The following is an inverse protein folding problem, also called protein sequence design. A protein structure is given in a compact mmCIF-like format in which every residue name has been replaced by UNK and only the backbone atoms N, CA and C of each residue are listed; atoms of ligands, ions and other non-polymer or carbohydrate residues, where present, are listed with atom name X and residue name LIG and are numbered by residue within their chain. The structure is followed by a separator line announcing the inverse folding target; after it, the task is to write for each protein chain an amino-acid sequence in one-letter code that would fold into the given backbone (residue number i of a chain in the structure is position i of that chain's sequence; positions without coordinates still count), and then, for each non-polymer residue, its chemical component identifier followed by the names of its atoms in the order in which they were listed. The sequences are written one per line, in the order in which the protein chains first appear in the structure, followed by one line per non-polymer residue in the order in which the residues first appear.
data_IF_559854348480
#
_entry.id   IF_559854348480
#
_cell.length_a   1.000
_cell.length_b   1.000
_cell.length_c   1.000
_cell.angle_alpha   90.00
_cell.angle_beta   90.00
_cell.angle_gamma   90.00
#
_symmetry.space_group_name_H-M   'P 1'
#
loop_
_entity.id
_entity.type
_entity.pdbx_description
1 polymer ?
#
# COMPACT_ATOMS: atom_id res chain seq x y z
N UNK A 1 -22.63 58.35 -27.49
CA UNK A 1 -22.15 58.06 -26.66
C UNK A 1 -22.49 56.28 -26.47
N UNK A 2 -21.92 55.49 -26.58
CA UNK A 2 -22.37 54.10 -26.56
C UNK A 2 -22.15 53.97 -25.10
N UNK A 3 -23.33 53.61 -24.40
CA UNK A 3 -23.65 53.05 -23.39
C UNK A 3 -23.30 51.36 -22.72
N UNK A 4 -22.34 51.10 -24.02
CA UNK A 4 -22.26 49.59 -23.73
C UNK A 4 -20.61 49.46 -22.78
N UNK A 5 -21.28 48.64 -22.03
CA UNK A 5 -20.15 47.75 -20.96
C UNK A 5 -19.60 46.39 -21.64
N UNK A 6 -18.44 46.41 -22.63
CA UNK A 6 -17.43 45.19 -22.80
C UNK A 6 -16.53 44.73 -22.09
N UNK A 7 -17.11 43.52 -21.90
CA UNK A 7 -16.27 42.48 -20.78
C UNK A 7 -15.85 41.72 -21.21
N UNK A 8 -14.35 41.33 -21.47
CA UNK A 8 -13.54 39.72 -22.15
C UNK A 8 -14.37 38.61 -21.21
N UNK A 9 -14.20 37.79 -21.47
CA UNK A 9 -14.52 36.37 -21.32
C UNK A 9 -13.68 36.09 -20.10
N UNK A 10 -13.88 35.55 -18.78
CA UNK A 10 -13.23 35.43 -17.80
C UNK A 10 -12.26 34.16 -18.19
N UNK A 11 -11.17 33.53 -18.29
CA UNK A 11 -10.40 32.47 -18.28
C UNK A 11 -11.67 31.29 -17.61
N UNK A 12 -11.46 30.00 -18.47
CA UNK A 12 -11.94 28.88 -17.64
C UNK A 12 -10.98 28.52 -15.85
N UNK A 13 -12.02 28.41 -15.14
CA UNK A 13 -11.15 28.06 -13.93
C UNK A 13 -11.51 26.51 -13.59
N UNK A 14 -10.64 26.22 -13.06
CA UNK A 14 -10.60 24.32 -12.68
C UNK A 14 -11.95 24.43 -11.65
N UNK A 15 -12.60 24.99 -11.13
CA UNK A 15 -13.67 24.72 -9.78
C UNK A 15 -14.61 26.24 -10.60
N UNK A 16 -15.86 25.71 -11.30
CA UNK A 16 -17.35 26.44 -11.80
C UNK A 16 -16.91 27.61 -10.30
N UNK A 17 -17.09 28.45 -10.79
CA UNK A 17 -17.46 29.86 -9.77
C UNK A 17 -16.38 30.46 -9.31
N UNK A 18 -15.28 29.02 -8.96
CA UNK A 18 -14.38 29.86 -8.19
C UNK A 18 -13.70 31.15 -8.21
N UNK A 19 -12.83 31.37 -6.70
CA UNK A 19 -12.01 32.72 -6.85
C UNK A 19 -10.77 32.35 -6.98
N UNK A 20 -10.13 30.84 -6.70
CA UNK A 20 -8.99 30.84 -6.70
C UNK A 20 -8.38 29.73 -8.19
N UNK A 21 -7.34 30.47 -9.15
CA UNK A 21 -6.72 29.44 -9.87
C UNK A 21 -5.98 28.21 -9.68
N UNK A 22 -5.56 27.99 -10.90
CA UNK A 22 -4.78 26.20 -10.71
C UNK A 22 -3.52 26.47 -9.91
N UNK A 23 -2.84 27.23 -9.83
CA UNK A 23 -1.73 27.20 -9.12
C UNK A 23 -2.04 27.26 -7.45
N UNK A 24 -3.14 28.36 -6.76
CA UNK A 24 -3.34 28.10 -5.63
C UNK A 24 -4.18 26.90 -5.35
N UNK A 25 -4.76 26.07 -6.14
CA UNK A 25 -5.63 24.88 -5.97
C UNK A 25 -4.72 23.76 -5.66
N UNK A 26 -3.34 23.82 -6.17
CA UNK A 26 -2.34 22.80 -6.58
C UNK A 26 -1.13 23.41 -5.18
N UNK A 27 -1.39 24.41 -5.05
CA UNK A 27 -0.66 24.94 -3.76
C UNK A 27 -1.28 24.14 -2.18
N UNK A 28 -2.72 24.40 -2.30
CA UNK A 28 -3.42 24.27 -1.07
C UNK A 28 -3.08 22.74 -0.98
N UNK A 29 -3.27 21.85 -1.83
CA UNK A 29 -3.29 20.43 -2.45
C UNK A 29 -1.48 20.16 -2.10
N UNK A 30 -0.79 20.39 -2.45
CA UNK A 30 0.61 19.71 -1.92
C UNK A 30 1.23 20.39 -0.74
N UNK A 31 0.81 21.29 -0.01
CA UNK A 31 0.86 21.85 1.41
C UNK A 31 0.36 21.10 2.43
N UNK A 32 -1.21 20.26 1.93
CA UNK A 32 -1.90 19.27 3.01
C UNK A 32 -1.34 17.68 2.87
N UNK A 33 -0.55 17.50 1.44
CA UNK A 33 -0.37 16.24 1.49
C UNK A 33 0.63 16.35 1.67
N UNK A 34 1.28 16.75 0.58
CA UNK A 34 2.75 16.63 0.44
C UNK A 34 3.93 17.33 1.86
N UNK A 35 3.51 18.22 2.02
CA UNK A 35 3.95 19.10 3.19
C UNK A 35 3.48 18.78 4.59
N UNK A 36 2.48 18.30 4.65
CA UNK A 36 1.94 17.78 6.08
C UNK A 36 1.33 19.33 6.77
N UNK A 37 1.01 20.19 6.05
CA UNK A 37 0.39 21.34 6.79
C UNK A 37 -1.26 21.27 6.38
N UNK A 38 -1.49 21.33 7.85
CA UNK A 38 -2.86 20.97 7.99
C UNK A 38 -3.94 22.71 7.14
N UNK A 39 -5.20 22.57 6.65
CA UNK A 39 -5.74 23.50 6.58
C UNK A 39 -6.19 24.60 7.40
N UNK A 40 -5.81 24.31 8.55
CA UNK A 40 -6.65 25.49 10.11
C UNK A 40 -4.86 26.04 9.72
N UNK A 41 -3.93 26.05 9.36
CA UNK A 41 -2.96 26.51 9.91
C UNK A 41 -2.44 27.26 8.08
N UNK A 42 -2.87 26.49 7.09
CA UNK A 42 -2.81 27.37 5.86
C UNK A 42 -3.66 28.40 5.97
N UNK A 43 -4.97 28.62 6.34
CA UNK A 43 -5.68 29.28 6.58
C UNK A 43 -4.63 30.75 7.41
N UNK A 44 -4.75 30.31 8.64
CA UNK A 44 -3.70 31.11 9.12
C UNK A 44 -1.95 31.84 8.53
N UNK A 45 -2.12 30.81 7.48
CA UNK A 45 -0.57 31.44 6.94
C UNK A 45 -0.82 32.46 5.96
N UNK A 46 -2.30 32.30 4.87
CA UNK A 46 -2.36 33.43 3.94
C UNK A 46 -3.35 34.47 5.04
N UNK A 47 -3.65 34.20 6.01
CA UNK A 47 -4.28 35.67 6.99
C UNK A 47 -2.93 36.71 7.71
N UNK A 48 -2.25 35.84 7.57
CA UNK A 48 -0.83 36.76 7.85
C UNK A 48 -0.26 37.42 7.01
N UNK A 49 -0.42 36.99 5.57
CA UNK A 49 -0.11 37.49 4.81
C UNK A 49 -1.15 38.63 3.84
N UNK A 50 -2.37 38.68 4.60
CA UNK A 50 -3.23 39.80 4.28
C UNK A 50 -4.88 39.11 3.04
N UNK A 51 -4.37 37.79 2.97
CA UNK A 51 -5.42 36.95 2.57
C UNK A 51 -6.24 35.85 2.88
N UNK A 52 -7.96 36.58 3.10
CA UNK A 52 -8.65 35.75 4.02
C UNK A 52 -9.21 34.75 3.37
N UNK A 53 -8.55 33.33 3.71
CA UNK A 53 -9.03 32.08 3.13
C UNK A 53 -9.87 30.76 4.00
N UNK A 54 -11.02 31.05 4.86
CA UNK A 54 -11.47 30.36 5.55
C UNK A 54 -10.99 28.72 5.49
N UNK A 55 -10.89 28.09 6.62
CA UNK A 55 -10.78 26.40 6.83
C UNK A 55 -11.94 26.11 6.17
N UNK A 56 -13.37 26.36 6.21
CA UNK A 56 -13.95 25.90 5.28
C UNK A 56 -14.31 25.97 3.51
N UNK A 57 -13.74 26.96 3.18
CA UNK A 57 -13.17 27.34 1.48
C UNK A 57 -11.97 26.25 1.00
N UNK A 58 -10.96 26.54 2.37
CA UNK A 58 -9.99 25.06 1.51
C UNK A 58 -10.50 23.87 1.72
N UNK A 59 -11.92 23.49 2.24
CA UNK A 59 -11.85 22.03 2.65
C UNK A 59 -12.77 21.90 0.93
N UNK A 60 -13.74 22.74 0.78
CA UNK A 60 -14.26 23.04 -0.24
C UNK A 60 -13.77 22.53 -1.21
N UNK A 61 -12.39 23.56 -1.72
CA UNK A 61 -11.58 23.74 -2.96
C UNK A 61 -10.54 21.96 -2.78
N UNK A 62 -10.65 22.05 -1.68
CA UNK A 62 -9.91 20.34 -1.68
C UNK A 62 -10.78 19.26 -2.47
N UNK A 63 -11.75 19.19 -1.83
CA UNK A 63 -12.85 18.21 -2.25
C UNK A 63 -13.49 18.60 -3.98
N UNK A 64 -13.64 19.68 -4.14
CA UNK A 64 -13.66 19.88 -5.87
C UNK A 64 -12.62 19.41 -6.28
N UNK A 65 -11.41 19.43 -6.07
CA UNK A 65 -10.44 19.29 -7.07
C UNK A 65 -10.20 17.82 -6.99
N UNK A 66 -10.62 17.12 -5.31
CA UNK A 66 -10.54 15.36 -5.66
C UNK A 66 -11.49 14.85 -6.68
N UNK A 67 -12.65 15.54 -7.37
CA UNK A 67 -13.67 15.25 -7.85
C UNK A 67 -13.11 15.71 -9.13
N UNK A 68 -12.52 16.81 -9.59
CA UNK A 68 -11.49 17.08 -10.91
C UNK A 68 -10.43 16.33 -11.62
N UNK A 69 -10.31 15.66 -10.12
CA UNK A 69 -9.14 14.45 -10.53
C UNK A 69 -9.51 12.89 -10.50
N UNK A 70 -10.82 13.00 -10.30
CA UNK A 70 -11.08 11.20 -10.23
C UNK A 70 -10.86 10.42 -11.70
N UNK A 71 -11.04 11.27 -12.71
CA UNK A 71 -10.32 10.30 -14.18
C UNK A 71 -8.76 9.84 -14.06
N UNK A 72 -7.81 11.08 -13.28
CA UNK A 72 -6.52 10.28 -13.58
C UNK A 72 -6.47 9.49 -12.40
N UNK A 73 -7.11 9.65 -10.92
CA UNK A 73 -7.44 8.24 -10.12
C UNK A 73 -8.35 7.47 -10.92
N UNK A 74 -9.24 7.03 -12.08
CA UNK A 74 -9.51 6.04 -12.43
C UNK A 74 -8.98 4.96 -13.52
N UNK A 75 -7.82 6.53 -14.31
CA UNK A 75 -6.74 5.67 -14.98
C UNK A 75 -5.86 4.94 -14.22
N UNK A 76 -4.86 5.92 -13.10
CA UNK A 76 -4.38 5.02 -12.71
C UNK A 76 -4.73 3.72 -11.68
N UNK A 77 -6.00 3.43 -11.65
CA UNK A 77 -6.50 2.60 -10.98
C UNK A 77 -6.59 1.15 -12.08
N UNK A 78 -6.98 1.60 -13.39
CA UNK A 78 -6.80 0.70 -14.48
C UNK A 78 -5.72 0.50 -14.74
N UNK A 79 -4.36 1.29 -14.17
CA UNK A 79 -2.81 1.08 -14.65
C UNK A 79 -2.63 0.16 -14.04
N UNK A 80 -2.60 0.03 -12.40
CA UNK A 80 -2.25 -0.32 -11.58
C UNK A 80 -3.17 -1.79 -11.53
N UNK A 81 -4.23 -1.85 -11.60
CA UNK A 81 -5.32 -3.31 -11.71
C UNK A 81 -5.01 -4.05 -12.88
N UNK A 82 -3.96 -3.70 -14.02
CA UNK A 82 -3.64 -4.32 -15.32
C UNK A 82 -3.31 -5.61 -14.61
N UNK A 83 -4.00 -6.97 -15.35
CA UNK A 83 -3.23 -8.20 -15.28
C UNK A 83 -2.13 -8.49 -15.27
N UNK A 84 -1.56 -9.28 -14.40
CA UNK A 84 0.01 -9.51 -13.69
C UNK A 84 0.38 -9.55 -12.28
N UNK A 85 1.38 -9.41 -11.74
CA UNK A 85 1.91 -9.29 -10.09
C UNK A 85 1.52 -8.07 -9.91
N UNK A 86 0.67 -8.43 -8.23
CA UNK A 86 0.58 -7.03 -7.50
C UNK A 86 0.75 -6.96 -6.08
N UNK A 87 1.23 -6.08 -5.76
CA UNK A 87 1.52 -6.37 -4.14
C UNK A 87 0.34 -5.62 -3.39
N UNK A 88 -0.46 -5.58 -2.39
CA UNK A 88 -0.99 -5.70 -1.09
C UNK A 88 -0.82 -5.53 -0.03
N UNK A 89 -1.22 -4.25 0.72
CA UNK A 89 -0.79 -4.29 2.43
C UNK A 89 -1.94 -3.17 2.69
N UNK A 90 -2.10 -3.32 3.95
CA UNK A 90 -3.35 -2.17 4.72
C UNK A 90 -2.33 -1.51 5.86
N UNK A 91 -3.51 -0.48 5.89
CA UNK A 91 -2.11 0.61 7.45
C UNK A 91 -3.90 1.40 7.59
N UNK A 92 -3.49 0.93 9.52
CA UNK A 92 -4.94 1.15 10.08
C UNK A 92 -4.29 2.86 10.43
N UNK A 93 -4.97 3.94 9.70
CA UNK A 93 -5.79 4.78 10.11
C UNK A 93 -6.64 5.54 10.83
N UNK A 94 -6.76 6.37 11.93
CA UNK A 94 -7.11 7.09 12.97
C UNK A 94 -8.23 8.29 11.95
N UNK A 95 -9.65 7.98 11.93
CA UNK A 95 -10.43 9.02 11.50
C UNK A 95 -11.29 9.52 12.85
N UNK A 96 -11.26 10.49 12.80
CA UNK A 96 -12.51 11.65 13.55
C UNK A 96 -14.05 10.94 12.72
N UNK A 97 -14.69 10.90 13.81
CA UNK A 97 -16.05 10.60 13.78
C UNK A 97 -17.28 11.67 14.87
N UNK A 98 -17.12 13.05 13.76
CA UNK A 98 -17.94 13.73 14.96
C UNK A 98 -19.17 13.29 15.50
N UNK A 99 -19.46 13.95 17.33
CA UNK A 99 -19.83 12.99 18.36
C UNK A 99 -19.72 12.07 18.71
N UNK A 100 -18.75 11.66 18.28
CA UNK A 100 -17.59 10.41 19.48
C UNK A 100 -16.52 11.27 19.92
N UNK A 101 -16.53 10.71 21.64
CA UNK A 101 -15.03 10.85 22.34
C UNK A 101 -13.61 10.49 21.65
N UNK A 102 -14.01 9.45 20.89
CA UNK A 102 -12.79 8.50 20.15
C UNK A 102 -12.89 8.37 19.03
N UNK A 103 -11.42 8.45 18.12
CA UNK A 103 -11.43 8.05 16.60
C UNK A 103 -11.47 6.61 16.62
N UNK A 104 -12.41 6.76 14.82
CA UNK A 104 -12.35 5.32 14.53
C UNK A 104 -11.63 4.98 13.88
N UNK A 105 -10.69 3.71 13.84
CA UNK A 105 -9.87 3.11 13.30
C UNK A 105 -10.50 2.94 11.59
N UNK A 106 -10.43 3.55 10.61
CA UNK A 106 -10.32 3.20 9.31
C UNK A 106 -9.06 2.39 8.73
N UNK A 107 -9.32 2.17 7.48
CA UNK A 107 -7.60 1.35 6.79
C UNK A 107 -7.73 2.23 5.58
N UNK A 108 -6.39 2.01 5.09
CA UNK A 108 -5.59 2.74 4.18
C UNK A 108 -5.40 1.26 3.26
N UNK A 109 -5.68 0.84 2.16
CA UNK A 109 -5.24 0.10 1.23
C UNK A 109 -4.37 0.32 0.42
N UNK A 110 -2.83 -0.30 0.11
CA UNK A 110 -2.31 0.34 -0.78
C UNK A 110 -1.87 -0.71 -1.88
N UNK A 111 -2.17 -0.49 -3.04
CA UNK A 111 -1.89 -1.38 -3.89
C UNK A 111 -0.81 -1.24 -5.00
N UNK A 112 0.58 -1.96 -5.18
CA UNK A 112 2.07 -1.56 -5.61
C UNK A 112 2.00 -3.06 -7.02
N UNK A 113 2.09 -1.89 -8.33
CA UNK A 113 3.00 -2.24 -9.44
C UNK A 113 4.23 -1.94 -9.16
N UNK A 114 4.60 -2.71 -9.30
CA UNK A 114 6.33 -2.45 -9.70
C UNK A 114 7.28 -4.03 -9.69
N UNK A 115 7.48 -3.84 -11.15
CA UNK A 115 8.15 -5.52 -12.30
C UNK A 115 9.60 -4.96 -12.39
N UNK A 116 10.23 -3.89 -11.92
CA UNK A 116 11.36 -3.71 -12.35
C UNK A 116 12.76 -4.47 -11.79
N UNK A 117 11.96 -5.45 -10.57
CA UNK A 117 12.90 -6.41 -10.33
C UNK A 117 13.04 -7.44 -11.72
N UNK A 118 12.43 -7.91 -12.09
CA UNK A 118 11.89 -8.70 -13.47
C UNK A 118 12.54 -7.60 -14.97
N UNK A 119 13.26 -7.05 -14.36
CA UNK A 119 13.79 -6.30 -15.64
C UNK A 119 12.54 -5.37 -16.56
N UNK A 120 11.65 -5.32 -16.33
CA UNK A 120 10.32 -4.57 -17.04
C UNK A 120 11.02 -2.89 -16.60
N UNK A 121 10.73 -2.09 -18.07
CA UNK A 121 10.70 -1.23 -18.18
C UNK A 121 9.31 -0.33 -17.99
N UNK A 122 8.20 -1.07 -17.76
CA UNK A 122 7.07 -0.31 -17.33
C UNK A 122 7.46 0.45 -15.80
N UNK A 123 6.43 1.87 -16.18
CA UNK A 123 6.49 2.74 -14.70
C UNK A 123 6.00 1.62 -13.25
N UNK A 124 6.72 1.84 -12.09
CA UNK A 124 5.83 1.27 -10.95
C UNK A 124 4.90 2.11 -10.58
N UNK A 125 3.93 1.97 -10.15
CA UNK A 125 2.75 3.06 -9.35
C UNK A 125 2.14 2.10 -8.46
N UNK A 126 1.52 2.93 -7.86
CA UNK A 126 1.07 2.73 -6.27
C UNK A 126 -0.64 3.57 -6.34
N UNK A 127 -1.41 2.52 -5.78
CA UNK A 127 -2.84 2.76 -5.70
C UNK A 127 -3.29 3.10 -4.06
N UNK A 128 -3.94 3.74 -4.04
CA UNK A 128 -4.43 3.81 -2.48
C UNK A 128 -5.93 4.05 -2.12
N UNK A 129 -6.44 3.40 -1.66
CA UNK A 129 -7.77 3.00 -1.66
C UNK A 129 -8.49 3.36 0.39
N UNK A 130 -9.39 3.90 0.57
CA UNK A 130 -9.75 4.18 2.03
C UNK A 130 -10.78 2.57 2.12
N UNK A 131 -10.87 2.76 3.63
CA UNK A 131 -12.11 2.08 3.70
C UNK A 131 -12.54 2.36 5.76
N UNK A 132 -13.76 2.30 6.14
CA UNK A 132 -14.22 2.59 7.24
C UNK A 132 -13.74 1.30 8.57
N UNK A 133 -13.42 0.07 8.11
CA UNK A 133 -13.12 -0.80 8.51
C UNK A 133 -12.25 -2.24 7.47
N UNK A 134 -11.60 -3.10 7.96
CA UNK A 134 -10.73 -3.89 7.75
C UNK A 134 -11.72 -4.98 6.94
N UNK A 135 -12.68 -5.10 6.68
CA UNK A 135 -13.60 -6.38 6.14
C UNK A 135 -13.00 -6.89 4.77
N UNK A 136 -13.11 -8.08 4.56
CA UNK A 136 -12.49 -8.59 3.23
C UNK A 136 -13.40 -8.24 2.12
N UNK A 137 -14.47 -7.19 2.18
CA UNK A 137 -15.70 -6.89 1.01
C UNK A 137 -14.87 -5.96 0.62
N UNK A 138 -13.86 -4.75 0.78
CA UNK A 138 -13.17 -4.20 0.60
C UNK A 138 -12.40 -4.08 -0.42
N UNK A 139 -11.18 -5.00 0.22
CA UNK A 139 -10.08 -5.68 -0.89
C UNK A 139 -11.19 -6.63 -2.31
N UNK A 140 -11.86 -7.51 -2.00
CA UNK A 140 -12.82 -8.20 -3.00
C UNK A 140 -13.60 -6.84 -4.03
N UNK A 141 -14.52 -5.58 -3.19
CA UNK A 141 -14.53 -4.44 -4.21
C UNK A 141 -13.09 -4.07 -5.13
N UNK A 142 -12.51 -3.57 -4.31
CA UNK A 142 -11.03 -2.95 -5.15
C UNK A 142 -10.78 -4.51 -6.34
N UNK A 143 -10.38 -5.16 -6.08
CA UNK A 143 -9.94 -6.17 -6.77
C UNK A 143 -10.67 -6.88 -7.61
N UNK A 144 -12.00 -6.57 -8.17
CA UNK A 144 -12.78 -6.72 -8.83
C UNK A 144 -12.32 -7.27 -10.02
N UNK A 145 -11.99 -6.57 -10.81
CA UNK A 145 -11.65 -6.98 -12.22
C UNK A 145 -10.04 -7.61 -12.33
N UNK A 146 -8.95 -7.51 -11.42
CA UNK A 146 -7.87 -7.91 -11.12
C UNK A 146 -7.66 -9.37 -12.03
N UNK A 147 -6.67 -9.99 -12.24
CA UNK A 147 -6.33 -11.15 -12.14
C UNK A 147 -4.45 -11.50 -12.62
N UNK A 148 -4.21 -12.43 -11.67
CA UNK A 148 -3.02 -12.37 -11.78
C UNK A 148 -2.50 -13.09 -10.13
N UNK A 149 -1.34 -12.73 -10.09
CA UNK A 149 -0.39 -13.05 -8.25
C UNK A 149 -0.96 -11.63 -7.78
N UNK A 150 -1.45 -12.17 -6.53
CA UNK A 150 -1.57 -11.20 -5.26
C UNK A 150 -0.34 -11.59 -4.47
N UNK A 151 0.70 -10.70 -4.20
CA UNK A 151 1.31 -10.93 -3.03
C UNK A 151 0.55 -9.63 -1.90
N UNK A 152 0.26 -10.64 -0.96
CA UNK A 152 0.05 -9.88 0.30
C UNK A 152 0.62 -10.38 1.97
N UNK A 153 0.06 -9.87 2.85
CA UNK A 153 0.07 -10.99 4.51
C UNK A 153 -0.70 -11.91 4.30
N UNK A 154 -1.07 -12.51 5.39
CA UNK A 154 -1.64 -13.29 5.27
C UNK A 154 -3.63 -13.59 6.46
N UNK A 155 -3.95 -12.14 5.73
CA UNK A 155 -5.00 -11.52 6.44
C UNK A 155 -6.27 -12.25 5.94
N UNK A 156 -7.09 -12.86 6.53
CA UNK A 156 -8.27 -14.05 6.24
C UNK A 156 -9.09 -12.73 5.02
N UNK A 157 -9.10 -11.52 4.81
CA UNK A 157 -9.74 -11.16 3.98
C UNK A 157 -9.71 -10.97 2.61
N UNK A 158 -8.47 -11.53 2.34
CA UNK A 158 -8.08 -11.91 1.01
C UNK A 158 -8.43 -13.09 0.45
N UNK A 159 -8.94 -14.24 1.36
CA UNK A 159 -9.09 -15.77 1.37
C UNK A 159 -9.91 -15.85 -0.12
N UNK A 160 -11.13 -14.89 0.39
CA UNK A 160 -12.22 -14.84 -0.74
C UNK A 160 -11.81 -14.99 -2.13
N UNK A 161 -10.63 -13.58 -2.26
CA UNK A 161 -10.02 -13.57 -4.04
C UNK A 161 -9.57 -14.72 -4.92
N UNK A 162 -8.65 -15.50 -4.13
CA UNK A 162 -8.28 -17.09 -4.20
C UNK A 162 -9.52 -17.90 -4.57
N UNK A 163 -10.44 -18.05 -4.29
CA UNK A 163 -11.17 -19.10 -4.76
C UNK A 163 -11.65 -19.13 -6.21
N UNK A 164 -11.72 -18.86 -6.60
CA UNK A 164 -12.44 -18.93 -8.11
C UNK A 164 -10.98 -18.82 -9.34
N UNK A 165 -9.67 -19.15 -8.46
CA UNK A 165 -8.33 -19.12 -9.03
C UNK A 165 -7.97 -18.28 -10.23
N UNK A 166 -8.72 -17.20 -10.14
CA UNK A 166 -8.19 -15.73 -10.92
C UNK A 166 -6.80 -15.04 -10.16
N UNK A 167 -7.03 -15.25 -9.04
CA UNK A 167 -6.10 -14.75 -8.32
C UNK A 167 -5.15 -15.52 -7.85
N UNK A 168 -3.60 -15.77 -8.14
CA UNK A 168 -2.98 -16.57 -7.51
C UNK A 168 -2.68 -16.14 -5.66
N UNK A 169 -2.63 -16.88 -5.10
CA UNK A 169 -2.20 -16.08 -3.55
C UNK A 169 -0.50 -16.10 -4.09
N UNK A 170 0.24 -15.34 -3.24
CA UNK A 170 1.94 -15.20 -3.10
C UNK A 170 1.99 -14.40 -1.74
N UNK A 171 2.39 -15.34 -0.62
CA UNK A 171 2.79 -15.02 0.69
C UNK A 171 4.09 -14.13 0.74
N UNK A 172 4.30 -13.19 1.60
CA UNK A 172 5.08 -12.70 2.14
C UNK A 172 6.00 -12.58 2.94
N UNK A 173 7.53 -12.84 2.49
CA UNK A 173 8.60 -13.42 3.42
C UNK A 173 8.80 -12.40 3.98
N UNK A 174 8.57 -11.12 3.95
CA UNK A 174 9.11 -9.66 4.90
C UNK A 174 8.10 -9.69 6.05
N UNK A 175 6.94 -10.16 6.07
CA UNK A 175 6.03 -10.53 7.17
C UNK A 175 6.65 -11.88 8.16
N UNK A 176 6.75 -12.85 7.53
CA UNK A 176 7.55 -13.74 8.47
C UNK A 176 9.02 -13.59 8.80
N UNK A 177 9.40 -12.90 8.10
CA UNK A 177 11.03 -12.27 8.46
C UNK A 177 10.67 -11.47 9.98
N UNK A 178 9.86 -10.54 9.54
CA UNK A 178 9.34 -9.26 10.42
C UNK A 178 8.99 -9.99 12.06
N UNK A 179 8.13 -11.22 11.57
CA UNK A 179 7.33 -12.00 13.01
C UNK A 179 8.59 -12.11 13.79
N UNK A 180 9.32 -13.18 13.32
CA UNK A 180 10.68 -13.64 13.77
C UNK A 180 11.74 -12.77 14.75
N UNK A 181 11.71 -11.76 14.03
CA UNK A 181 12.99 -10.69 14.17
C UNK A 181 11.84 -10.24 15.51
N UNK A 182 10.66 -9.49 15.55
CA UNK A 182 10.13 -9.33 16.50
C UNK A 182 10.37 -9.99 17.95
N UNK A 183 10.65 -11.27 17.38
CA UNK A 183 10.97 -12.30 18.69
C UNK A 183 12.10 -12.40 19.54
N UNK A 184 13.04 -12.21 17.93
CA UNK A 184 14.66 -11.78 18.27
C UNK A 184 14.84 -10.59 19.33
N UNK A 185 14.52 -9.66 18.81
CA UNK A 185 15.28 -8.07 19.42
C UNK A 185 14.60 -8.62 20.82
N UNK A 186 13.09 -8.85 21.53
CA UNK A 186 12.66 -9.06 22.71
C UNK A 186 13.60 -10.42 23.28
N UNK A 187 13.61 -11.70 22.71
CA UNK A 187 14.43 -12.49 23.22
C UNK A 187 14.97 -13.11 22.63
N UNK A 188 16.32 -12.66 22.39
CA UNK A 188 17.34 -13.56 21.03
C UNK A 188 17.74 -14.74 21.99
N UNK A 189 17.70 -15.71 20.70
CA UNK A 189 17.92 -17.15 21.00
C UNK A 189 18.49 -17.56 19.28
N UNK A 190 19.63 -18.82 19.68
CA UNK A 190 20.34 -19.38 18.68
C UNK A 190 19.01 -19.83 17.58
N UNK A 191 18.00 -19.90 17.76
CA UNK A 191 17.01 -20.97 17.27
C UNK A 191 16.50 -19.64 16.51
N UNK A 192 16.62 -18.84 16.80
CA UNK A 192 16.16 -16.67 16.00
C UNK A 192 17.20 -16.37 15.11
N UNK A 193 17.85 -16.29 15.49
CA UNK A 193 19.64 -16.06 15.05
C UNK A 193 19.47 -17.39 13.70
N UNK A 194 19.31 -18.11 13.38
CA UNK A 194 19.30 -19.06 12.72
C UNK A 194 18.60 -19.26 11.76
N UNK A 195 16.97 -18.68 12.06
CA UNK A 195 15.94 -18.63 11.27
C UNK A 195 15.98 -17.63 10.43
N UNK A 196 16.48 -16.45 11.07
CA UNK A 196 16.99 -14.90 10.54
C UNK A 196 18.18 -14.97 9.39
N UNK A 197 19.16 -16.18 10.09
CA UNK A 197 20.12 -16.13 8.58
C UNK A 197 19.52 -16.69 7.25
N UNK A 198 18.95 -18.25 7.50
CA UNK A 198 18.52 -19.11 6.53
C UNK A 198 17.29 -17.86 5.63
N UNK A 199 16.46 -17.19 6.54
CA UNK A 199 15.93 -16.35 5.56
C UNK A 199 16.83 -15.57 4.70
N UNK A 200 17.69 -14.65 5.81
CA UNK A 200 19.02 -13.94 4.66
C UNK A 200 19.34 -14.53 3.53
N UNK A 201 19.75 -15.73 3.64
CA UNK A 201 20.11 -16.53 2.37
C UNK A 201 19.13 -16.52 0.96
N UNK A 202 17.98 -16.32 1.27
CA UNK A 202 16.80 -16.01 0.10
C UNK A 202 17.17 -14.95 -0.19
N UNK A 203 17.10 -13.95 0.58
CA UNK A 203 17.22 -12.79 0.35
C UNK A 203 18.45 -11.95 -0.49
N UNK A 204 19.21 -12.45 -0.08
CA UNK A 204 20.81 -12.93 -0.95
C UNK A 204 20.64 -13.29 -2.65
N UNK A 205 20.15 -14.38 -2.59
CA UNK A 205 19.85 -14.70 -3.72
C UNK A 205 18.81 -13.83 -4.23
N UNK A 206 17.58 -13.40 -3.84
CA UNK A 206 16.83 -12.40 -4.31
C UNK A 206 17.52 -10.93 -4.72
N UNK A 207 18.51 -11.07 -4.24
CA UNK A 207 19.78 -9.65 -4.70
C UNK A 207 20.34 -9.88 -5.67
N UNK A 208 20.78 -10.91 -5.98
CA UNK A 208 22.00 -11.38 -7.21
C UNK A 208 21.36 -11.29 -8.31
N UNK A 209 19.85 -12.08 -8.36
CA UNK A 209 19.10 -11.78 -9.28
C UNK A 209 18.18 -10.98 -10.05
N UNK A 210 18.32 -9.75 -9.22
CA UNK A 210 17.55 -8.38 -9.61
C UNK A 210 17.51 -7.74 -10.77
N UNK A 211 16.85 -7.49 -11.61
CA UNK A 211 16.95 -6.97 -13.37
C UNK A 211 17.18 -7.80 -13.78
N UNK A 212 16.92 -9.27 -13.79
CA UNK A 212 17.09 -10.43 -14.84
C UNK A 212 15.82 -10.54 -15.11
N UNK A 213 15.77 -11.14 -16.51
CA UNK A 213 14.26 -11.38 -17.03
C UNK A 213 13.42 -12.65 -15.96
N UNK A 214 12.27 -12.51 -16.32
CA UNK A 214 11.05 -13.30 -15.41
C UNK A 214 11.37 -15.20 -15.52
N UNK A 215 12.39 -15.38 -16.74
CA UNK A 215 12.42 -16.91 -16.91
C UNK A 215 13.89 -17.09 -16.45
N UNK A 216 15.22 -16.33 -16.32
CA UNK A 216 15.97 -16.11 -15.63
C UNK A 216 16.44 -16.24 -13.49
N UNK A 217 15.10 -15.18 -13.29
CA UNK A 217 14.99 -15.81 -12.25
C UNK A 217 14.64 -16.99 -11.84
N UNK A 218 13.46 -17.22 -12.68
CA UNK A 218 13.00 -18.90 -12.30
C UNK A 218 14.07 -19.89 -12.19
N UNK A 219 14.51 -19.79 -13.33
CA UNK A 219 15.97 -20.74 -13.31
C UNK A 219 16.79 -20.48 -12.14
N UNK A 220 17.51 -19.23 -11.65
CA UNK A 220 18.24 -19.27 -10.33
C UNK A 220 17.29 -20.35 -9.63
N UNK A 221 15.78 -19.30 -9.35
CA UNK A 221 15.01 -19.94 -7.87
C UNK A 221 15.16 -21.31 -8.06
N UNK A 222 14.94 -21.98 -9.46
CA UNK A 222 14.74 -23.40 -8.84
C UNK A 222 16.18 -24.27 -8.80
N UNK A 223 17.50 -23.59 -9.15
CA UNK A 223 18.65 -23.82 -8.63
C UNK A 223 19.25 -23.97 -7.28
N UNK A 224 18.77 -22.76 -6.50
CA UNK A 224 19.30 -21.87 -5.64
C UNK A 224 18.76 -22.24 -4.32
N UNK A 225 17.29 -21.30 -4.73
CA UNK A 225 16.36 -20.94 -3.43
C UNK A 225 15.44 -22.04 -3.18
N UNK A 226 15.48 -23.26 -4.17
CA UNK A 226 14.19 -24.19 -3.85
C UNK A 226 15.05 -24.91 -3.04
N UNK A 227 15.86 -25.95 -2.94
CA UNK A 227 16.63 -26.31 -2.16
C UNK A 227 16.75 -25.90 -0.61
N UNK A 228 17.24 -24.85 -0.95
CA UNK A 228 17.19 -23.62 0.82
C UNK A 228 15.62 -23.62 1.31
N UNK A 229 14.64 -23.17 0.56
CA UNK A 229 13.33 -23.75 1.02
C UNK A 229 12.82 -24.73 1.85
N UNK A 230 12.92 -25.80 0.79
CA UNK A 230 12.83 -27.14 1.14
C UNK A 230 13.87 -27.55 2.41
N UNK A 231 15.22 -27.23 3.05
CA UNK A 231 15.48 -27.22 4.50
C UNK A 231 15.40 -26.47 5.42
N UNK A 232 14.87 -25.61 4.88
CA UNK A 232 14.41 -24.31 5.76
C UNK A 232 12.92 -25.22 6.22
N UNK A 233 12.07 -25.12 5.66
CA UNK A 233 11.05 -25.84 5.97
C UNK A 233 10.93 -27.08 6.89
N UNK A 234 11.36 -27.87 6.03
CA UNK A 234 12.14 -29.22 7.00
C UNK A 234 12.95 -28.78 8.45
N UNK A 235 13.68 -27.88 8.78
CA UNK A 235 14.11 -27.39 9.81
C UNK A 235 12.65 -26.66 11.51
N UNK A 236 12.29 -25.99 10.56
CA UNK A 236 11.02 -25.43 10.81
C UNK A 236 9.95 -26.11 11.24
N UNK A 237 9.84 -27.26 10.91
CA UNK A 237 8.92 -27.95 11.48
C UNK A 237 9.33 -29.39 12.57
N UNK A 238 10.67 -29.25 12.62
CA UNK A 238 11.64 -30.29 13.44
C UNK A 238 11.65 -29.48 14.60
N UNK A 239 12.44 -28.11 14.42
CA UNK A 239 12.03 -27.11 16.23
C UNK A 239 10.68 -27.00 16.71
N UNK A 240 10.04 -26.78 15.93
CA UNK A 240 8.25 -26.76 15.84
C UNK A 240 8.28 -27.50 16.87
N UNK A 241 8.72 -28.77 17.05
CA UNK A 241 8.25 -30.30 18.00
C UNK A 241 8.87 -29.99 19.50
N UNK A 242 9.70 -29.35 19.25
CA UNK A 242 10.66 -28.60 20.44
C UNK A 242 10.36 -27.48 21.71
N UNK A 243 9.18 -27.42 20.71
CA UNK A 243 8.88 -25.14 21.43
C UNK A 243 7.29 -25.27 21.80
N UNK A 244 7.23 -24.24 23.05
CA UNK A 244 5.90 -24.75 23.80
C UNK A 244 5.24 -24.12 22.35
N UNK A 245 3.66 -24.87 22.81
CA UNK A 245 2.88 -23.77 21.67
C UNK A 245 2.12 -22.57 21.96
N UNK A 246 2.99 -22.28 22.90
CA UNK A 246 2.61 -21.12 23.61
C UNK A 246 3.45 -19.91 23.39
N UNK A 247 4.87 -20.16 22.92
CA UNK A 247 5.73 -19.62 22.87
C UNK A 247 5.41 -18.25 21.60
N UNK A 248 6.05 -17.24 21.62
CA UNK A 248 5.85 -16.01 20.40
C UNK A 248 6.70 -17.07 19.44
N UNK A 249 7.50 -17.78 19.68
CA UNK A 249 8.62 -18.31 18.72
C UNK A 249 7.66 -19.27 17.94
N UNK A 250 7.13 -20.44 18.56
CA UNK A 250 6.29 -21.24 17.97
C UNK A 250 5.44 -20.44 16.83
N UNK A 251 4.57 -19.65 17.38
CA UNK A 251 3.56 -18.91 16.82
C UNK A 251 4.25 -18.06 15.52
N UNK A 252 5.60 -17.15 15.50
CA UNK A 252 6.36 -17.32 14.56
C UNK A 252 6.49 -17.68 13.26
N UNK A 253 6.88 -19.11 14.04
CA UNK A 253 7.02 -20.45 12.85
C UNK A 253 5.96 -20.74 12.60
N UNK A 254 4.84 -20.94 13.50
CA UNK A 254 3.67 -21.41 12.47
C UNK A 254 2.80 -20.51 11.66
N UNK A 255 2.98 -19.36 11.25
CA UNK A 255 2.54 -17.72 10.91
C UNK A 255 3.69 -18.46 9.50
N UNK A 256 4.58 -18.67 9.51
CA UNK A 256 5.35 -18.97 8.05
C UNK A 256 5.00 -20.61 7.30
N UNK A 257 4.75 -20.96 8.26
CA UNK A 257 4.66 -23.07 7.68
C UNK A 257 3.19 -23.13 7.07
N UNK A 258 2.24 -22.07 7.70
CA UNK A 258 0.66 -21.62 7.54
C UNK A 258 0.79 -21.03 6.04
N UNK A 259 1.71 -20.30 5.90
CA UNK A 259 1.55 -20.12 4.57
C UNK A 259 2.58 -20.16 3.73
N UNK A 260 3.22 -21.58 3.61
CA UNK A 260 3.85 -22.25 2.89
C UNK A 260 3.56 -22.73 1.41
N UNK A 261 2.47 -22.82 1.08
CA UNK A 261 2.62 -23.47 0.13
C UNK A 261 1.68 -21.68 -0.66
N UNK A 262 1.59 -21.09 -0.19
CA UNK A 262 1.35 -19.62 -1.06
C UNK A 262 3.18 -18.95 -1.22
#
# INVERSE_FOLDING_TARGET
QCDAIVQAPAPSRPIERGIAGPGLLARVLISKYAEHTPLYRQSEMYGRQGVELSRSLLSGWVDACCRLLSPLEEALQDYVLTDGKLHADDTPVPVLLPGNKKTKTGRLWTYVRDDRNAGSTLAPAVLFAYSPDRKGIHPQTHLAGFSGVLQADAYAGFNELYRDGRITEAACWAHARRKIHDVHVRTPSALTEEALKRIGELYAIEAEIRGMTAEQRLAERQLKTKPLLKSLESWLREKMKTLSRHSELAKAFAYALNQWPA
#
